data_IF_715724060491
#
_entry.id   IF_715724060491
#
_cell.length_a   1.000
_cell.length_b   1.000
_cell.length_c   1.000
_cell.angle_alpha   90.00
_cell.angle_beta   90.00
_cell.angle_gamma   90.00
#
_symmetry.space_group_name_H-M   'P 1'
#
loop_
_entity.id
_entity.type
_entity.pdbx_description
1 polymer ?
#
# COMPACT_ATOMS: atom_id res chain seq x y z
N UNK A 1 -20.88 9.31 5.02
CA UNK A 1 -19.42 9.14 4.51
C UNK A 1 -19.36 7.98 4.06
N UNK A 2 -19.01 8.23 2.17
CA UNK A 2 -19.05 7.08 1.53
C UNK A 2 -17.37 6.38 1.42
N UNK A 3 -17.34 5.37 0.58
CA UNK A 3 -15.69 4.46 0.81
C UNK A 3 -14.94 5.36 0.51
N UNK A 4 -14.99 6.56 -0.64
CA UNK A 4 -14.42 7.39 -1.73
C UNK A 4 -13.91 8.72 -0.54
N UNK A 5 -14.86 8.85 -0.02
CA UNK A 5 -14.23 9.86 1.07
C UNK A 5 -13.95 9.25 2.32
N UNK A 6 -14.19 8.48 2.54
CA UNK A 6 -12.71 7.47 3.68
C UNK A 6 -11.37 7.78 3.03
N UNK A 7 -11.23 7.05 1.64
CA UNK A 7 -10.14 7.14 0.85
C UNK A 7 -9.11 8.49 0.48
N UNK A 8 -10.05 9.71 0.46
CA UNK A 8 -9.52 11.07 0.35
C UNK A 8 -8.70 11.91 1.45
N UNK A 9 -10.21 11.26 2.66
CA UNK A 9 -9.60 11.85 3.74
C UNK A 9 -8.33 10.93 4.64
N UNK A 10 -7.97 9.97 4.26
CA UNK A 10 -6.54 8.81 4.72
C UNK A 10 -5.75 9.47 3.98
N UNK A 11 -6.05 9.70 2.47
CA UNK A 11 -4.78 10.09 1.80
C UNK A 11 -4.11 11.56 2.11
N UNK A 12 -5.15 12.01 2.51
CA UNK A 12 -5.14 13.61 2.71
C UNK A 12 -4.27 13.85 4.01
N UNK A 13 -4.74 12.70 5.25
CA UNK A 13 -3.77 12.92 6.25
C UNK A 13 -2.34 12.24 6.35
N UNK A 14 -2.47 10.92 5.51
CA UNK A 14 -1.27 10.15 5.58
C UNK A 14 -0.24 10.47 4.50
N UNK A 15 -0.71 11.68 3.57
CA UNK A 15 0.36 12.05 2.30
C UNK A 15 1.16 10.48 1.89
N UNK A 16 0.47 9.79 1.98
CA UNK A 16 1.28 7.82 1.66
C UNK A 16 0.39 7.21 1.19
N UNK A 17 1.03 6.09 0.59
CA UNK A 17 -0.21 4.74 0.42
C UNK A 17 -1.25 4.57 1.34
N UNK A 18 -2.11 4.18 1.11
CA UNK A 18 -2.89 3.64 2.05
C UNK A 18 -2.88 2.38 2.69
N UNK A 19 -3.09 2.59 3.92
CA UNK A 19 -3.07 1.03 4.82
C UNK A 19 -3.26 0.08 4.55
N UNK A 20 -2.71 -1.42 5.21
CA UNK A 20 -3.65 -2.33 4.83
C UNK A 20 -4.28 -3.12 5.49
N UNK A 21 -4.45 -1.85 6.72
CA UNK A 21 -5.82 -1.68 7.61
C UNK A 21 -5.86 -0.73 8.61
N UNK A 22 -6.41 -0.25 8.56
CA UNK A 22 -6.55 0.83 9.67
C UNK A 22 -7.94 0.98 10.39
N UNK A 23 -7.70 1.66 11.73
CA UNK A 23 -6.51 1.87 12.43
C UNK A 23 -5.71 0.39 12.68
N UNK A 24 -4.25 0.33 12.32
CA UNK A 24 -3.54 -0.32 12.91
C UNK A 24 -4.08 -0.91 14.72
N UNK A 25 -3.85 -2.21 14.54
CA UNK A 25 -4.05 -3.00 16.04
C UNK A 25 -2.80 -2.36 17.18
N UNK A 26 -2.68 -1.65 17.81
CA UNK A 26 -2.13 -1.32 18.92
C UNK A 26 -1.81 -2.67 20.05
N UNK A 27 -0.53 -2.37 20.53
CA UNK A 27 -0.13 -3.57 21.29
C UNK A 27 -0.39 -3.80 22.61
N UNK A 28 -1.33 -2.92 23.45
CA UNK A 28 -1.97 -3.07 24.84
C UNK A 28 -3.50 -3.77 24.34
N UNK A 29 -3.56 -3.90 23.29
CA UNK A 29 -5.51 -4.27 22.69
C UNK A 29 -5.69 -6.08 22.93
N UNK A 30 -6.79 -5.95 23.40
CA UNK A 30 -7.32 -7.63 23.24
C UNK A 30 -6.95 -8.04 21.92
N UNK A 31 -7.26 -6.85 20.35
CA UNK A 31 -7.55 -7.41 19.17
C UNK A 31 -5.53 -8.23 19.22
N UNK A 32 -4.43 -7.33 19.47
CA UNK A 32 -3.50 -7.85 19.32
C UNK A 32 -2.84 -9.45 20.10
N UNK A 33 -3.40 -9.83 21.35
CA UNK A 33 -3.44 -11.00 21.69
C UNK A 33 -3.78 -11.87 21.03
N UNK A 34 -4.60 -12.09 20.53
CA UNK A 34 -5.47 -12.95 18.95
C UNK A 34 -4.72 -12.91 17.80
N UNK A 35 -4.18 -11.67 17.15
CA UNK A 35 -3.16 -11.55 16.10
C UNK A 35 -1.99 -11.99 16.41
N UNK A 36 -1.48 -12.11 17.87
CA UNK A 36 0.35 -12.89 17.48
C UNK A 36 -0.06 -14.38 17.66
N UNK A 37 -1.13 -14.79 17.48
CA UNK A 37 -1.86 -16.54 17.58
C UNK A 37 -2.04 -16.68 16.55
N UNK A 38 -2.03 -15.60 14.57
CA UNK A 38 -2.29 -15.83 13.63
C UNK A 38 -1.24 -15.44 12.92
N UNK A 39 -0.29 -16.46 12.28
CA UNK A 39 0.90 -16.47 12.05
C UNK A 39 1.58 -17.42 11.69
N UNK A 40 1.99 -17.92 10.02
CA UNK A 40 2.68 -19.00 9.44
C UNK A 40 4.07 -19.32 9.91
N UNK A 41 4.80 -18.23 10.51
CA UNK A 41 6.30 -18.41 10.97
C UNK A 41 6.77 -17.36 12.13
N UNK A 42 7.48 -16.56 11.93
CA UNK A 42 7.17 -15.53 12.86
C UNK A 42 6.61 -14.62 12.82
N UNK A 43 5.94 -14.12 14.52
CA UNK A 43 5.38 -13.05 14.03
C UNK A 43 5.78 -11.26 13.55
N UNK A 44 4.81 -10.94 12.59
CA UNK A 44 5.52 -9.56 11.75
C UNK A 44 4.38 -8.45 11.72
N UNK A 45 3.41 -8.88 12.17
CA UNK A 45 2.18 -7.77 12.50
C UNK A 45 2.52 -7.01 13.73
N UNK A 46 3.15 -6.46 14.03
CA UNK A 46 3.16 -5.27 15.25
C UNK A 46 2.83 -4.18 14.64
N UNK A 47 1.89 -2.99 15.28
CA UNK A 47 1.32 -1.85 14.83
C UNK A 47 2.53 -1.46 13.84
N UNK A 48 1.14 -0.65 12.52
CA UNK A 48 1.53 -0.34 11.44
C UNK A 48 2.67 -0.94 10.59
N UNK A 49 3.05 -2.34 10.65
CA UNK A 49 3.89 -3.14 9.75
C UNK A 49 2.76 -4.30 9.39
N UNK A 50 3.23 -4.97 8.40
CA UNK A 50 3.12 -6.19 7.35
C UNK A 50 1.13 -5.61 7.20
N UNK A 51 0.69 -6.70 7.52
CA UNK A 51 -1.03 -6.41 7.48
C UNK A 51 -1.36 -5.65 8.09
N UNK A 52 -1.01 -5.50 9.57
CA UNK A 52 -1.26 -4.43 10.95
C UNK A 52 -1.41 -3.41 10.58
N UNK A 53 -1.64 -2.41 8.96
CA UNK A 53 -1.39 -1.13 8.56
C UNK A 53 0.01 -1.00 7.94
N UNK A 54 0.60 -1.72 7.60
CA UNK A 54 1.86 -1.14 6.87
C UNK A 54 1.33 -1.24 5.61
N UNK A 55 2.31 -0.52 4.38
CA UNK A 55 2.22 0.30 3.39
C UNK A 55 2.26 -0.79 2.25
N UNK A 56 1.90 -1.39 1.19
CA UNK A 56 1.82 -2.05 0.12
C UNK A 56 1.49 -1.52 -1.23
N UNK A 57 2.68 -1.56 -2.01
CA UNK A 57 2.54 -1.10 -3.63
C UNK A 57 1.58 -1.66 -4.61
N UNK A 58 1.46 -3.05 -4.24
CA UNK A 58 0.54 -3.60 -5.22
C UNK A 58 -0.54 -3.56 -5.00
N UNK A 59 -1.70 -2.85 -3.32
CA UNK A 59 -2.93 -3.28 -3.27
C UNK A 59 -2.88 -1.59 -3.50
N UNK A 60 -2.13 -0.97 -3.56
CA UNK A 60 -2.45 0.46 -3.82
C UNK A 60 -2.56 0.85 -5.42
N UNK A 61 -1.80 -0.16 -6.05
CA UNK A 61 -2.01 -0.66 -7.86
C UNK A 61 -3.15 -0.81 -7.95
N UNK A 62 -3.59 -1.72 -7.04
CA UNK A 62 -5.44 -2.03 -7.53
C UNK A 62 -6.42 -1.14 -7.16
N UNK A 63 -6.35 -0.75 -6.07
CA UNK A 63 -6.56 0.72 -5.65
C UNK A 63 -6.73 1.73 -6.74
N UNK A 64 -6.13 2.09 -7.47
CA UNK A 64 -6.00 3.21 -8.41
C UNK A 64 -6.94 2.60 -9.72
N UNK A 65 -7.05 1.39 -9.52
CA UNK A 65 -7.53 1.09 -10.87
C UNK A 65 -9.27 0.84 -10.57
N UNK A 66 -9.79 0.76 -9.14
CA UNK A 66 -10.75 1.03 -8.78
C UNK A 66 -11.20 2.14 -8.63
N UNK A 67 -10.52 3.37 -8.62
CA UNK A 67 -10.57 4.77 -8.39
C UNK A 67 -10.53 5.13 -9.86
N UNK A 68 -9.95 4.80 -10.96
CA UNK A 68 -10.21 4.89 -12.30
C UNK A 68 -11.64 4.36 -12.60
N UNK A 69 -11.77 3.22 -12.26
CA UNK A 69 -13.42 2.38 -12.44
C UNK A 69 -14.17 3.23 -11.92
N UNK A 70 -13.91 3.87 -10.97
CA UNK A 70 -14.76 4.96 -10.16
C UNK A 70 -14.90 6.63 -10.44
N UNK A 71 -14.06 6.90 -11.75
CA UNK A 71 -13.82 8.10 -12.18
C UNK A 71 -13.49 9.48 -11.02
N UNK A 72 -12.52 8.79 -10.29
CA UNK A 72 -11.62 9.17 -9.56
C UNK A 72 -10.35 9.76 -9.73
N UNK A 73 -10.23 10.54 -10.86
CA UNK A 73 -8.68 10.71 -11.19
C UNK A 73 -7.88 10.85 -10.82
N UNK A 74 -7.96 12.05 -10.08
CA UNK A 74 -7.14 12.99 -9.17
C UNK A 74 -6.32 12.06 -8.39
N UNK A 75 -7.23 11.62 -7.43
CA UNK A 75 -6.58 10.26 -6.49
C UNK A 75 -5.91 9.09 -7.44
N UNK A 76 -6.23 8.76 -7.97
CA UNK A 76 -5.63 7.90 -8.76
C UNK A 76 -4.62 8.35 -9.29
N UNK A 77 -4.13 9.61 -9.76
CA UNK A 77 -3.09 10.36 -10.20
C UNK A 77 -2.37 10.27 -8.89
N UNK A 78 -2.72 10.23 -8.13
CA UNK A 78 -2.19 11.09 -6.27
C UNK A 78 -1.52 9.90 -5.89
N UNK A 79 -2.22 8.48 -5.73
CA UNK A 79 -1.86 7.46 -5.58
C UNK A 79 -0.89 6.68 -6.11
N UNK A 80 -0.80 6.70 -7.51
CA UNK A 80 0.16 6.29 -8.46
C UNK A 80 1.38 7.11 -8.44
N UNK A 81 1.72 8.34 -8.16
CA UNK A 81 2.64 8.93 -7.36
C UNK A 81 3.46 8.41 -6.35
N UNK A 82 2.64 7.84 -5.28
CA UNK A 82 3.01 7.46 -3.78
C UNK A 82 3.54 6.25 -3.98
N UNK A 83 2.95 5.51 -4.87
CA UNK A 83 3.42 4.12 -5.78
C UNK A 83 5.09 4.29 -6.12
N UNK A 84 5.24 5.26 -7.04
CA UNK A 84 6.24 5.19 -7.21
C UNK A 84 7.46 6.05 -6.39
N UNK A 85 7.47 6.48 -5.65
CA UNK A 85 7.96 7.26 -4.29
C UNK A 85 8.12 6.02 -3.61
N UNK A 86 7.58 5.26 -3.47
CA UNK A 86 7.73 3.72 -2.34
C UNK A 86 8.77 2.55 -3.18
N UNK A 87 8.32 2.78 -4.22
CA UNK A 87 9.34 2.14 -5.31
C UNK A 87 10.29 2.40 -5.67
N UNK A 88 11.26 3.65 -5.17
CA UNK A 88 12.16 4.41 -5.11
C UNK A 88 12.95 4.25 -3.94
N UNK A 89 12.47 4.02 -3.13
CA UNK A 89 13.34 3.89 -1.55
C UNK A 89 14.19 2.78 -2.04
N UNK A 90 15.25 3.03 -1.31
CA UNK A 90 16.20 2.14 -1.64
C UNK A 90 17.51 2.11 -0.77
N UNK A 91 17.11 2.16 0.94
CA UNK A 91 18.36 2.62 1.70
C UNK A 91 19.43 1.73 1.57
N UNK A 92 20.63 2.29 1.00
CA UNK A 92 22.26 1.76 1.01
C UNK A 92 22.13 1.92 -0.66
N UNK A 93 21.45 1.99 -1.19
CA UNK A 93 22.08 1.78 -2.93
C UNK A 93 21.46 3.38 -3.30
N UNK A 94 21.88 3.25 -5.31
CA UNK A 94 21.43 4.50 -5.88
C UNK A 94 20.60 3.86 -6.45
N UNK A 95 20.06 2.34 -6.90
CA UNK A 95 19.02 1.16 -7.43
C UNK A 95 17.89 2.00 -7.00
N UNK A 96 16.65 1.48 -7.87
CA UNK A 96 15.71 1.87 -7.65
C UNK A 96 15.25 0.05 -6.36
N UNK A 97 14.40 0.56 -5.02
CA UNK A 97 14.09 -0.92 -4.56
C UNK A 97 12.87 -1.82 -4.73
N UNK A 98 11.62 -1.49 -4.77
CA UNK A 98 10.53 -2.52 -5.02
C UNK A 98 10.31 -3.20 -4.07
N UNK A 99 10.25 -2.60 -2.81
CA UNK A 99 10.41 -3.34 -1.44
C UNK A 99 8.60 -3.93 -1.16
N UNK A 100 8.56 -5.01 -1.12
CA UNK A 100 7.23 -5.79 -0.59
C UNK A 100 6.31 -5.15 0.09
N UNK A 101 7.04 -4.20 1.01
CA UNK A 101 6.37 -3.39 1.85
C UNK A 101 6.62 -2.22 2.85
N UNK A 102 6.26 -1.14 3.20
CA UNK A 102 7.13 -0.14 3.60
C UNK A 102 5.79 0.12 5.37
N UNK A 103 6.72 -0.26 6.32
CA UNK A 103 5.90 0.59 7.74
C UNK A 103 5.15 2.13 7.45
N UNK A 104 3.51 1.87 8.05
CA UNK A 104 2.93 2.97 8.35
C UNK A 104 3.07 4.11 8.79
N UNK A 105 3.81 4.66 9.67
CA UNK A 105 3.82 5.63 9.81
C UNK A 105 5.45 6.02 9.17
N UNK A 106 6.42 5.50 9.39
CA UNK A 106 8.00 5.60 9.43
C UNK A 106 8.09 5.89 7.56
N UNK A 107 7.41 5.19 7.32
CA UNK A 107 7.43 5.02 5.50
C UNK A 107 8.72 4.29 5.51
N UNK A 108 9.68 3.72 6.12
CA UNK A 108 10.70 2.65 5.55
C UNK A 108 10.13 1.48 5.19
N UNK A 109 10.99 1.10 4.20
CA UNK A 109 10.97 0.06 3.98
C UNK A 109 11.40 -1.26 4.95
N UNK A 110 10.69 -2.05 5.08
CA UNK A 110 10.77 -2.95 6.13
C UNK A 110 10.56 -5.00 5.64
N UNK A 111 9.69 -5.07 4.34
CA UNK A 111 9.62 -6.21 3.56
C UNK A 111 11.02 -6.75 3.17
N UNK A 112 10.96 -7.70 1.99
CA UNK A 112 11.88 -7.88 1.32
C UNK A 112 12.17 -7.10 -0.21
N UNK A 113 12.89 -6.60 -0.60
CA UNK A 113 13.55 -5.62 -1.94
C UNK A 113 13.11 -6.68 -3.05
N UNK A 114 13.25 -5.55 -4.27
CA UNK A 114 12.95 -6.60 -5.71
C UNK A 114 11.90 -7.11 -5.60
N UNK A 115 10.90 -6.83 -5.00
CA UNK A 115 9.39 -7.66 -4.94
C UNK A 115 8.95 -7.78 -6.55
N UNK A 116 8.60 -8.40 -7.07
CA UNK A 116 7.96 -8.42 -8.41
C UNK A 116 6.05 -8.14 -8.24
N UNK A 117 5.49 -8.38 -7.26
CA UNK A 117 4.12 -7.29 -6.87
C UNK A 117 4.25 -6.09 -6.82
N UNK A 118 5.55 -5.68 -6.67
CA UNK A 118 5.52 -4.13 -5.97
C UNK A 118 5.59 -3.31 -7.52
N UNK A 119 6.66 -4.00 -8.07
CA UNK A 119 6.49 -3.65 -9.50
C UNK A 119 5.60 -4.08 -10.05
N UNK A 120 4.23 -4.84 -9.97
CA UNK A 120 3.67 -5.16 -10.50
C UNK A 120 2.48 -3.86 -10.02
N UNK A 121 1.93 -3.86 -9.00
CA UNK A 121 1.53 -2.70 -8.63
C UNK A 121 1.53 -1.33 -8.94
N UNK A 122 2.78 -0.80 -9.54
CA UNK A 122 3.23 0.73 -10.62
C UNK A 122 2.44 0.08 -12.00
N UNK A 123 2.86 -0.89 -12.79
CA UNK A 123 2.40 -1.54 -13.87
C UNK A 123 0.74 -1.06 -13.98
N UNK A 124 0.07 -1.98 -13.02
CA UNK A 124 -1.35 -1.92 -12.97
C UNK A 124 -1.82 -0.36 -12.92
N UNK A 125 -1.08 0.53 -12.31
CA UNK A 125 -1.56 1.98 -11.78
C UNK A 125 -0.95 2.68 -13.03
N UNK A 126 0.01 2.88 -13.41
CA UNK A 126 0.01 3.83 -14.72
C UNK A 126 -0.99 3.01 -16.05
N UNK A 127 -1.02 1.52 -16.26
CA UNK A 127 -2.22 1.51 -17.20
C UNK A 127 -3.40 2.03 -16.99
N UNK A 128 -3.85 1.41 -15.70
CA UNK A 128 -5.37 1.98 -15.33
C UNK A 128 -5.20 3.78 -15.83
N UNK A 129 -4.90 4.44 -15.38
CA UNK A 129 -4.62 5.93 -15.89
C UNK A 129 -4.20 5.75 -17.39
N UNK A 130 -3.52 5.17 -17.96
CA UNK A 130 -3.35 5.44 -19.43
C UNK A 130 -4.99 4.97 -20.18
N UNK A 131 -6.15 4.41 -19.75
CA UNK A 131 -7.11 4.21 -20.32
C UNK A 131 -7.11 2.81 -20.35
N UNK A 132 -6.26 2.14 -20.54
CA UNK A 132 -6.18 0.39 -20.68
C UNK A 132 -6.90 -0.27 -20.23
N UNK A 133 -7.56 -1.23 -20.59
CA UNK A 133 -8.56 -1.60 -19.69
C UNK A 133 -8.12 -3.29 -19.91
N UNK A 134 -7.78 -3.61 -18.56
CA UNK A 134 -8.19 -5.62 -18.88
C UNK A 134 -8.91 -6.42 -19.21
N UNK A 135 -8.88 -6.68 -19.99
CA UNK A 135 -10.08 -7.64 -20.95
C UNK A 135 -9.10 -8.92 -20.78
N UNK A 136 -9.50 -9.85 -20.33
CA UNK A 136 -9.37 -11.18 -19.86
C UNK A 136 -10.69 -11.63 -21.12
N UNK A 137 -10.11 -12.03 -22.29
CA UNK A 137 -11.10 -11.80 -23.38
C UNK A 137 -10.46 -12.87 -23.84
#
# INVERSE_FOLDING_TARGET
>A
MTLIDFIRASLQTQQDLLASFSPAIEEDTFFMEELRHNHAYGFRNFPHEFHNGGLWPVWNGFLVAGLMASHEVELARQVTAYIHRANQKSPGTESVGFYENLHGLSKDPIGVPLCTWSAAGAVIAELSLSGFSFSLT
#
